data_IF_941765557056
#
_entry.id   IF_941765557056
#
_cell.length_a   1.000
_cell.length_b   1.000
_cell.length_c   1.000
_cell.angle_alpha   90.00
_cell.angle_beta   90.00
_cell.angle_gamma   90.00
#
_symmetry.space_group_name_H-M   'P 1'
#
loop_
_entity.id
_entity.type
_entity.pdbx_description
1 polymer ?
#
# COMPACT_ATOMS: atom_id res chain seq x y z
N UNK A 1 -13.44 19.12 -5.69
CA UNK A 1 -13.01 18.40 -7.55
C UNK A 1 -11.38 18.31 -6.38
N UNK A 2 -11.17 16.96 -6.31
CA UNK A 2 -9.81 16.75 -6.11
C UNK A 2 -8.70 16.26 -6.99
N UNK A 3 -7.53 16.03 -7.08
CA UNK A 3 -6.89 15.59 -7.95
C UNK A 3 -6.31 14.30 -7.16
N UNK A 4 -6.79 13.18 -7.67
CA UNK A 4 -6.66 12.08 -6.42
C UNK A 4 -5.28 11.05 -7.61
N UNK A 5 -4.41 10.26 -7.17
CA UNK A 5 -3.22 9.57 -7.63
C UNK A 5 -3.48 8.27 -6.81
N UNK A 6 -4.21 7.09 -7.69
CA UNK A 6 -3.99 5.73 -7.43
C UNK A 6 -3.19 5.02 -7.64
N UNK A 7 -2.25 4.43 -7.10
CA UNK A 7 -1.24 3.30 -7.52
C UNK A 7 -1.75 2.09 -7.03
N UNK A 8 -1.22 1.27 -8.09
CA UNK A 8 -1.53 -0.35 -7.93
C UNK A 8 0.10 -0.90 -8.56
N UNK A 9 0.20 -1.25 -7.68
CA UNK A 9 1.75 -2.47 -7.96
C UNK A 9 1.84 -3.33 -9.27
N UNK A 10 0.44 -4.00 -9.37
CA UNK A 10 0.38 -5.01 -10.64
C UNK A 10 -0.67 -4.32 -11.78
N UNK A 11 -0.37 -4.70 -13.03
CA UNK A 11 -1.56 -5.14 -14.06
C UNK A 11 -2.97 -5.03 -13.18
N UNK A 12 -2.92 -6.39 -12.65
CA UNK A 12 -4.20 -7.05 -12.45
C UNK A 12 -4.83 -6.13 -11.23
N UNK A 13 -4.32 -5.21 -10.30
CA UNK A 13 -4.34 -4.25 -8.93
C UNK A 13 -4.79 -3.27 -10.10
N UNK A 14 -4.33 -2.63 -10.83
CA UNK A 14 -4.85 -1.59 -11.95
C UNK A 14 -6.03 -1.85 -12.51
N UNK A 15 -5.98 -2.69 -12.82
CA UNK A 15 -6.93 -2.91 -14.27
C UNK A 15 -8.55 -2.98 -13.36
N UNK A 16 -8.29 -4.06 -12.43
CA UNK A 16 -9.77 -4.14 -11.59
C UNK A 16 -10.40 -2.68 -10.58
N UNK A 17 -9.19 -1.71 -10.89
CA UNK A 17 -10.03 -0.47 -10.49
C UNK A 17 -10.81 0.08 -11.38
N UNK A 18 -12.04 0.66 -11.59
CA UNK A 18 -13.20 0.93 -12.35
C UNK A 18 -12.46 0.17 -14.16
N UNK A 19 -13.14 -0.81 -13.81
CA UNK A 19 -12.66 -1.50 -15.28
C UNK A 19 -13.35 -0.98 -16.65
N UNK A 20 -12.37 -0.95 -17.57
CA UNK A 20 -12.41 -0.50 -18.75
C UNK A 20 -13.20 1.32 -18.97
N UNK A 21 -12.57 1.55 -18.01
CA UNK A 21 -13.17 3.35 -17.49
C UNK A 21 -11.92 3.73 -18.01
N UNK A 22 -11.97 5.28 -18.46
CA UNK A 22 -10.97 6.21 -18.43
C UNK A 22 -9.68 5.94 -19.76
N UNK A 23 -8.89 6.55 -20.13
CA UNK A 23 -7.97 6.74 -20.89
C UNK A 23 -6.43 6.82 -20.59
N UNK A 24 -5.81 5.78 -21.46
CA UNK A 24 -4.18 5.74 -21.41
C UNK A 24 -4.00 6.93 -22.25
N UNK A 25 -2.82 7.47 -20.93
CA UNK A 25 -1.97 8.78 -21.71
C UNK A 25 -0.34 8.33 -21.46
N UNK A 26 0.44 9.02 -23.23
CA UNK A 26 1.55 8.60 -23.14
C UNK A 26 2.31 9.44 -21.81
N UNK A 27 3.79 8.66 -21.44
CA UNK A 27 4.74 9.60 -20.62
C UNK A 27 4.63 8.40 -19.19
N UNK A 28 5.83 8.92 -18.54
CA UNK A 28 6.18 7.42 -17.42
C UNK A 28 4.93 6.96 -16.38
N UNK A 29 5.23 5.57 -16.60
CA UNK A 29 4.01 4.42 -15.90
C UNK A 29 3.14 4.89 -17.15
N UNK A 30 2.43 5.37 -18.17
CA UNK A 30 1.58 5.40 -19.13
C UNK A 30 0.03 5.39 -18.36
N UNK A 31 -0.11 6.81 -18.10
CA UNK A 31 -1.25 6.79 -16.77
C UNK A 31 -2.05 6.50 -17.07
N UNK A 32 -3.13 5.82 -16.38
CA UNK A 32 -4.45 5.94 -16.69
C UNK A 32 -5.59 7.11 -16.38
N UNK A 33 -6.36 7.88 -17.02
CA UNK A 33 -7.19 9.02 -16.21
C UNK A 33 -8.63 8.58 -16.91
N UNK A 34 -9.49 9.31 -16.01
CA UNK A 34 -10.31 9.11 -15.62
C UNK A 34 -11.17 10.20 -14.62
N UNK A 35 -12.21 10.68 -14.78
CA UNK A 35 -13.24 11.51 -13.66
C UNK A 35 -14.54 10.74 -13.04
N UNK A 36 -14.22 10.59 -11.69
CA UNK A 36 -15.29 10.32 -11.12
C UNK A 36 -16.01 11.14 -9.97
N UNK A 37 -17.52 11.04 -9.81
CA UNK A 37 -18.22 11.79 -8.77
C UNK A 37 -17.70 13.22 -8.37
N UNK A 38 -16.76 13.89 -10.03
CA UNK A 38 -16.38 15.01 -10.39
C UNK A 38 -14.56 15.25 -9.13
N UNK A 39 -13.63 13.99 -9.09
CA UNK A 39 -12.79 13.76 -8.74
C UNK A 39 -12.14 13.58 -10.10
N UNK A 40 -10.80 13.99 -10.51
CA UNK A 40 -9.91 14.06 -11.13
C UNK A 40 -8.61 12.37 -11.07
N UNK A 41 -8.86 11.96 -11.70
CA UNK A 41 -8.56 10.13 -10.49
C UNK A 41 -6.84 10.01 -11.79
N UNK A 42 -6.25 10.19 -11.90
CA UNK A 42 -4.95 9.26 -12.04
C UNK A 42 -4.36 7.98 -11.39
N UNK A 43 -5.18 6.40 -12.14
CA UNK A 43 -4.20 5.49 -12.13
C UNK A 43 -3.06 4.85 -12.66
N UNK A 44 -2.12 4.62 -11.87
CA UNK A 44 -0.55 4.34 -12.21
C UNK A 44 -0.17 2.59 -11.41
N UNK A 45 0.28 2.51 -12.57
CA UNK A 45 0.59 1.03 -12.52
C UNK A 45 2.17 1.39 -11.92
N UNK A 46 2.83 1.11 -10.79
CA UNK A 46 4.03 1.30 -10.36
C UNK A 46 5.24 0.29 -10.68
N UNK A 47 5.01 -0.94 -10.67
CA UNK A 47 5.87 -2.12 -10.08
C UNK A 47 5.70 -2.26 -9.12
N UNK A 48 6.01 -3.75 -8.69
CA UNK A 48 6.51 -4.05 -7.63
C UNK A 48 7.55 -3.07 -6.49
N UNK A 49 7.54 -3.40 -5.16
CA UNK A 49 8.57 -3.10 -4.10
C UNK A 49 8.58 -1.11 -3.84
N UNK A 50 9.13 -0.91 -3.25
CA UNK A 50 9.64 0.39 -2.14
C UNK A 50 9.90 1.16 -3.54
N UNK A 51 10.67 0.67 -4.31
CA UNK A 51 11.55 1.83 -5.33
C UNK A 51 10.78 2.33 -6.29
N UNK A 52 9.77 1.43 -6.91
CA UNK A 52 8.65 1.22 -7.95
C UNK A 52 7.86 2.41 -7.26
N UNK A 53 7.08 2.19 -6.28
CA UNK A 53 6.00 2.97 -6.16
C UNK A 53 6.60 4.11 -5.03
N UNK A 54 7.51 4.19 -4.96
CA UNK A 54 8.44 5.62 -4.47
C UNK A 54 8.50 6.60 -5.50
N UNK A 55 8.97 5.87 -7.05
CA UNK A 55 9.09 6.77 -7.88
C UNK A 55 8.29 7.14 -8.82
N UNK A 56 6.68 6.72 -9.03
CA UNK A 56 5.72 6.62 -9.26
C UNK A 56 4.88 7.75 -8.67
N UNK A 57 5.13 7.56 -7.02
CA UNK A 57 4.30 8.59 -6.18
C UNK A 57 4.99 9.80 -6.43
N UNK A 58 6.50 10.05 -6.38
CA UNK A 58 7.17 10.87 -6.34
C UNK A 58 7.51 11.76 -7.69
N UNK A 59 6.85 11.81 -9.01
CA UNK A 59 6.59 12.30 -10.21
C UNK A 59 5.63 12.36 -10.56
N UNK A 60 4.52 11.79 -10.01
CA UNK A 60 3.17 12.37 -9.83
C UNK A 60 2.01 12.96 -9.04
N UNK A 61 2.33 12.18 -8.02
CA UNK A 61 2.00 13.08 -7.20
C UNK A 61 2.06 14.39 -5.93
N UNK A 62 3.01 15.24 -7.01
CA UNK A 62 3.24 16.59 -6.96
C UNK A 62 1.75 17.61 -7.16
N UNK A 63 0.76 16.74 -8.01
CA UNK A 63 -0.25 17.92 -8.38
C UNK A 63 -1.39 17.11 -7.68
N UNK A 64 -1.19 16.03 -6.97
CA UNK A 64 -2.25 15.22 -6.18
C UNK A 64 -2.61 16.03 -5.11
N UNK A 65 -4.01 15.86 -4.47
CA UNK A 65 -4.56 16.01 -3.32
C UNK A 65 -4.68 15.04 -2.54
N UNK A 66 -4.46 13.83 -2.88
CA UNK A 66 -4.50 12.61 -2.01
C UNK A 66 -3.58 11.49 -2.88
N UNK A 67 -2.86 10.98 -2.33
CA UNK A 67 -2.42 9.39 -2.76
C UNK A 67 -2.94 8.61 -2.36
N UNK A 68 -3.60 7.07 -3.06
CA UNK A 68 -4.36 6.47 -2.33
C UNK A 68 -3.42 4.78 -3.07
N UNK A 69 -2.98 4.02 -2.80
CA UNK A 69 -2.88 2.56 -2.77
C UNK A 69 -4.07 1.43 -2.71
N UNK A 70 -3.66 1.19 -4.09
CA UNK A 70 -4.68 0.09 -4.17
C UNK A 70 -4.19 -1.17 -4.30
N UNK A 71 -4.34 -2.76 -3.70
CA UNK A 71 -3.82 -3.93 -4.30
C UNK A 71 -3.58 -5.05 -3.26
N UNK A 72 -3.21 -5.85 -3.16
CA UNK A 72 -3.16 -6.91 -2.49
C UNK A 72 -1.86 -6.99 -1.43
N UNK A 73 -2.33 -8.04 -0.66
CA UNK A 73 -1.08 -8.30 0.50
C UNK A 73 -1.09 -9.78 1.33
N UNK A 74 -0.04 -9.96 2.07
CA UNK A 74 0.18 -10.99 3.01
C UNK A 74 -0.54 -11.30 4.46
N UNK A 75 -1.34 -11.77 4.61
CA UNK A 75 -1.44 -12.16 6.19
C UNK A 75 -0.60 -12.74 7.08
N UNK A 76 -0.59 -11.44 7.78
CA UNK A 76 0.44 -11.84 9.51
C UNK A 76 -0.59 -12.38 10.33
N UNK A 77 -2.00 -13.03 10.35
CA UNK A 77 -2.88 -13.77 10.91
C UNK A 77 -3.92 -13.35 10.68
N UNK A 78 -4.35 -11.80 10.19
CA UNK A 78 -5.34 -11.59 9.50
C UNK A 78 -6.67 -12.45 8.50
N UNK A 79 -8.06 -12.30 8.87
CA UNK A 79 -8.66 -13.16 7.92
C UNK A 79 -9.01 -12.50 6.93
N UNK A 80 -8.88 -13.44 5.76
CA UNK A 80 -9.33 -13.09 4.29
C UNK A 80 -10.59 -12.02 4.04
N UNK A 81 -9.71 -10.87 3.44
CA UNK A 81 -10.59 -9.61 3.32
C UNK A 81 -10.01 -9.22 2.87
N UNK A 82 -10.72 -7.48 2.49
CA UNK A 82 -9.96 -6.49 2.29
C UNK A 82 -10.10 -5.38 3.29
N UNK A 83 -8.72 -4.64 3.89
CA UNK A 83 -8.64 -3.80 4.90
C UNK A 83 -8.32 -2.65 4.79
N UNK A 84 -8.89 -1.45 5.47
CA UNK A 84 -7.99 0.47 5.34
C UNK A 84 -6.82 -0.37 6.51
N UNK A 85 -5.81 0.28 5.54
CA UNK A 85 -4.77 0.45 6.35
C UNK A 85 -4.78 1.99 7.07
N UNK A 86 -4.96 1.59 8.02
CA UNK A 86 -4.65 2.78 9.80
C UNK A 86 -2.76 3.59 9.42
N UNK A 87 -2.51 2.31 9.54
CA UNK A 87 -0.89 2.72 9.81
C UNK A 87 0.17 2.08 8.86
N UNK A 88 1.58 2.30 8.29
CA UNK A 88 2.38 1.89 7.96
C UNK A 88 3.61 1.75 8.08
N UNK A 89 4.43 0.89 8.54
CA UNK A 89 5.63 0.89 8.55
C UNK A 89 6.47 0.13 7.46
N UNK A 90 7.81 0.70 7.78
CA UNK A 90 8.65 -0.14 6.66
C UNK A 90 9.56 -0.94 7.77
N UNK A 91 9.33 -2.67 7.16
CA UNK A 91 9.90 -3.00 8.44
C UNK A 91 11.32 -3.47 8.18
N UNK A 92 12.08 -3.15 7.29
CA UNK A 92 13.17 -3.28 6.66
C UNK A 92 14.00 -2.13 6.55
N UNK A 93 13.30 -0.94 7.48
CA UNK A 93 14.00 0.48 7.64
C UNK A 93 15.15 0.70 8.69
N UNK A 94 16.20 0.63 9.28
CA UNK A 94 16.72 0.95 10.62
C UNK A 94 18.04 0.46 11.00
N UNK A 95 18.19 0.22 11.86
CA UNK A 95 19.25 -0.49 12.41
C UNK A 95 19.93 -1.96 12.72
N UNK A 96 21.12 -2.20 11.83
CA UNK A 96 21.81 -3.23 13.08
C UNK A 96 22.23 -3.33 14.18
N UNK A 97 21.58 -3.78 15.02
CA UNK A 97 22.22 -4.01 16.32
C UNK A 97 22.51 -5.20 16.91
N UNK A 98 23.75 -5.51 18.20
CA UNK A 98 23.87 -6.99 18.18
C UNK A 98 22.53 -7.41 18.60
N UNK A 99 23.07 -8.81 17.96
CA UNK A 99 21.16 -9.55 18.56
C UNK A 99 19.83 -9.24 18.21
N UNK A 100 19.67 -7.76 17.27
CA UNK A 100 18.41 -7.28 17.13
C UNK A 100 18.64 -6.17 15.43
N UNK A 101 17.42 -5.94 15.37
CA UNK A 101 17.03 -5.44 13.84
C UNK A 101 16.11 -3.80 14.67
N UNK A 102 16.97 -2.72 15.12
CA UNK A 102 16.14 -2.10 15.58
C UNK A 102 15.56 -1.11 14.73
N UNK A 103 14.31 -1.03 14.37
CA UNK A 103 12.78 0.04 13.31
C UNK A 103 13.58 1.52 13.73
N UNK A 104 13.05 2.10 12.87
CA UNK A 104 12.87 3.75 12.95
C UNK A 104 11.96 4.01 11.58
N UNK A 105 11.80 5.32 12.04
CA UNK A 105 10.31 5.61 10.62
C UNK A 105 11.21 6.30 9.36
N UNK A 106 11.08 5.69 8.45
CA UNK A 106 11.65 5.78 7.29
C UNK A 106 11.91 7.03 6.97
N UNK A 107 13.36 7.62 6.47
CA UNK A 107 13.98 8.73 6.22
C UNK A 107 14.22 9.82 7.55
N UNK A 108 14.02 9.16 8.25
CA UNK A 108 14.80 9.24 9.89
C UNK A 108 16.37 9.07 9.94
N UNK A 109 17.15 9.63 11.19
CA UNK A 109 18.40 9.03 11.10
C UNK A 109 18.08 8.05 11.94
N UNK A 110 18.94 6.46 11.74
CA UNK A 110 18.44 5.82 12.43
C UNK A 110 19.58 5.38 13.52
N UNK A 111 19.61 6.57 14.66
CA UNK A 111 20.45 6.55 15.70
C UNK A 111 19.68 7.04 16.44
N UNK A 112 20.26 6.40 17.63
CA UNK A 112 19.72 7.01 19.24
C UNK A 112 18.12 6.44 19.34
N UNK A 113 17.59 7.22 20.13
CA UNK A 113 16.13 6.05 20.43
C UNK A 113 14.80 6.29 19.17
N UNK A 114 14.74 5.08 19.53
CA UNK A 114 13.57 5.22 18.31
C UNK A 114 12.09 5.44 18.52
N UNK A 115 11.37 6.37 17.80
CA UNK A 115 10.38 6.81 18.35
C UNK A 115 9.44 5.83 17.07
N UNK A 116 8.16 6.71 17.32
CA UNK A 116 7.06 6.07 16.56
C UNK A 116 7.74 5.59 14.76
N UNK A 117 7.93 4.55 14.72
CA UNK A 117 8.09 4.26 13.00
C UNK A 117 7.21 3.83 11.78
N UNK A 118 5.93 4.37 12.24
CA UNK A 118 4.95 3.95 11.03
C UNK A 118 4.51 5.66 10.83
N UNK A 119 3.93 5.27 9.38
CA UNK A 119 2.76 6.70 9.00
C UNK A 119 1.59 6.51 9.35
N UNK A 120 0.73 7.06 9.75
CA UNK A 120 -0.64 6.90 10.28
C UNK A 120 -1.10 8.01 8.25
N UNK A 121 -2.19 6.79 8.32
CA UNK A 121 -3.16 7.19 7.24
C UNK A 121 -4.22 8.22 7.62
N UNK A 122 -4.87 8.90 6.20
CA UNK A 122 -6.35 9.28 6.71
C UNK A 122 -6.90 9.28 7.76
N UNK A 123 -8.02 9.58 8.50
CA UNK A 123 -9.23 9.15 8.75
C UNK A 123 -9.90 8.49 7.85
N UNK A 124 -10.15 6.75 7.90
CA UNK A 124 -11.62 6.49 7.40
C UNK A 124 -12.94 7.05 7.00
N UNK A 125 -13.45 7.14 6.33
CA UNK A 125 -14.57 7.80 6.48
C UNK A 125 -15.39 7.34 6.41
N UNK A 126 -15.73 6.08 7.38
CA UNK A 126 -16.93 5.17 7.49
C UNK A 126 -16.68 4.21 6.57
N UNK A 127 -15.94 3.58 5.74
CA UNK A 127 -16.44 2.39 4.66
C UNK A 127 -16.62 1.21 5.07
N UNK A 128 -16.70 0.98 6.98
CA UNK A 128 -16.65 0.20 8.01
C UNK A 128 -16.12 -0.98 7.35
N UNK A 129 -14.50 -1.26 7.17
CA UNK A 129 -13.34 -1.97 6.97
C UNK A 129 -13.03 -2.00 8.11
N UNK A 130 -12.32 -3.05 8.24
CA UNK A 130 -11.54 -3.36 9.23
C UNK A 130 -10.11 -2.73 9.56
N UNK A 131 -9.56 -2.43 10.15
CA UNK A 131 -8.30 -1.66 10.26
C UNK A 131 -6.96 -2.09 10.77
N UNK A 132 -5.92 -2.18 9.94
CA UNK A 132 -4.78 -3.03 9.73
C UNK A 132 -3.43 -2.07 9.97
N UNK A 133 -2.55 -2.19 10.58
CA UNK A 133 -0.94 -1.64 10.51
C UNK A 133 -0.57 -2.97 9.32
N UNK A 134 0.32 -2.58 8.13
CA UNK A 134 0.63 -2.91 7.36
C UNK A 134 2.27 -2.71 7.78
N UNK A 135 2.77 -4.10 7.30
CA UNK A 135 4.51 -3.93 7.22
C UNK A 135 4.76 -3.81 5.70
N UNK A 136 5.56 -2.88 5.31
CA UNK A 136 6.30 -2.90 4.23
C UNK A 136 7.35 -3.66 3.91
N UNK A 137 7.87 -4.14 3.10
CA UNK A 137 9.59 -4.46 2.77
C UNK A 137 9.66 -4.90 1.21
N UNK A 138 10.81 -4.77 0.82
CA UNK A 138 11.29 -5.07 -0.77
C UNK A 138 11.82 -6.65 -0.37
N UNK A 139 10.59 -7.69 0.06
CA UNK A 139 11.12 -8.69 0.51
C UNK A 139 9.63 -9.53 -0.03
N UNK A 140 9.02 -10.54 -0.45
CA UNK A 140 8.08 -11.59 -0.69
C UNK A 140 8.23 -12.37 0.55
N UNK A 141 7.35 -12.52 1.59
CA UNK A 141 7.22 -12.77 3.18
C UNK A 141 6.99 -14.60 2.48
N UNK A 142 7.14 -15.75 2.60
CA UNK A 142 7.10 -16.83 2.63
C UNK A 142 7.60 -17.44 3.23
N UNK A 143 8.27 -16.80 4.97
CA UNK A 143 9.16 -17.30 6.11
C UNK A 143 8.35 -17.22 7.40
N UNK A 144 7.88 -18.16 7.83
CA UNK A 144 6.83 -17.69 9.07
C UNK A 144 7.71 -16.84 10.39
N UNK A 145 8.84 -17.51 10.13
CA UNK A 145 9.85 -16.47 11.49
C UNK A 145 9.76 -14.93 11.36
N UNK A 146 9.97 -14.61 9.90
CA UNK A 146 10.44 -13.88 9.76
C UNK A 146 8.75 -13.21 9.67
N UNK A 147 7.52 -13.96 9.51
CA UNK A 147 6.29 -13.40 9.84
C UNK A 147 5.91 -12.99 11.02
N UNK A 148 6.27 -13.95 12.00
CA UNK A 148 6.23 -13.52 13.45
C UNK A 148 7.21 -12.12 13.96
N UNK A 149 8.22 -11.86 13.35
CA UNK A 149 9.09 -10.97 13.75
C UNK A 149 8.57 -9.62 13.21
N UNK A 150 7.37 -9.31 12.20
CA UNK A 150 6.69 -8.60 11.65
C UNK A 150 5.86 -8.49 12.81
N UNK A 151 5.13 -9.45 12.82
CA UNK A 151 3.96 -9.52 14.02
C UNK A 151 4.27 -8.97 15.25
N UNK A 152 5.52 -8.86 15.61
CA UNK A 152 5.90 -8.39 16.99
C UNK A 152 6.21 -6.44 16.49
N UNK A 153 5.65 -6.18 15.33
CA UNK A 153 5.90 -4.38 15.13
C UNK A 153 4.15 -4.37 15.06
N UNK A 154 3.34 -5.22 15.81
CA UNK A 154 1.48 -4.86 15.77
C UNK A 154 1.09 -4.73 14.20
N UNK A 155 2.05 -5.28 13.25
CA UNK A 155 1.29 -5.50 12.17
C UNK A 155 0.73 -6.93 11.64
N UNK A 156 -0.20 -6.68 10.94
CA UNK A 156 -1.36 -7.44 11.12
C UNK A 156 -1.40 -7.77 9.27
N UNK A 157 -0.96 -7.38 8.33
CA UNK A 157 -0.79 -7.43 6.69
C UNK A 157 0.57 -7.36 7.05
N UNK A 158 1.51 -7.67 5.79
CA UNK A 158 2.59 -7.27 4.69
C UNK A 158 2.04 -6.89 3.36
N UNK A 159 2.60 -6.27 2.62
CA UNK A 159 3.62 -5.93 1.42
C UNK A 159 5.03 -5.38 1.13
N UNK A 160 4.76 -4.62 -0.19
CA UNK A 160 5.98 -4.36 -0.65
C UNK A 160 5.91 -2.63 -0.98
N UNK A 161 5.45 -2.23 -1.02
CA UNK A 161 4.49 -0.61 -1.62
C UNK A 161 4.15 0.45 -0.29
N UNK A 162 3.03 0.08 0.40
CA UNK A 162 2.28 1.15 1.06
C UNK A 162 3.23 1.96 2.06
N UNK A 163 4.35 1.51 2.69
CA UNK A 163 5.50 2.03 3.53
C UNK A 163 6.23 3.46 2.64
N UNK A 164 6.12 2.86 1.24
CA UNK A 164 6.77 3.82 0.36
C UNK A 164 6.43 4.81 0.31
N UNK A 165 4.74 4.97 -0.42
CA UNK A 165 3.67 5.71 -0.38
C UNK A 165 3.68 6.76 0.20
N UNK A 166 3.37 5.85 1.89
CA UNK A 166 2.72 6.80 2.61
C UNK A 166 4.34 7.62 3.29
N UNK A 167 5.68 7.72 2.91
CA UNK A 167 6.71 8.50 3.58
C UNK A 167 6.56 9.40 1.91
N UNK A 168 6.41 8.76 1.11
CA UNK A 168 6.16 9.80 -0.44
C UNK A 168 5.60 11.16 0.10
N UNK A 169 4.11 10.19 0.26
CA UNK A 169 3.18 11.16 0.93
C UNK A 169 3.76 12.52 2.24
N UNK A 170 3.75 11.66 3.46
CA UNK A 170 4.52 12.68 4.19
C UNK A 170 5.50 13.62 3.96
N UNK A 171 6.60 13.68 2.99
CA UNK A 171 7.24 13.93 2.11
C UNK A 171 6.91 15.30 1.58
N UNK A 172 5.89 14.87 0.71
CA UNK A 172 4.85 16.05 -0.27
C UNK A 172 3.81 17.08 0.95
N UNK A 173 3.97 16.21 1.59
CA UNK A 173 3.02 17.05 2.89
C UNK A 173 1.27 16.86 2.58
N UNK A 174 0.94 15.26 1.75
CA UNK A 174 -0.38 15.02 1.27
C UNK A 174 -0.80 13.99 2.51
N UNK A 175 -1.95 13.96 2.69
CA UNK A 175 -2.60 12.64 3.01
C UNK A 175 -2.93 11.59 2.16
N UNK A 176 -2.70 10.47 2.83
CA UNK A 176 -2.76 9.05 1.65
C UNK A 176 -3.69 8.38 2.31
N UNK A 177 -4.05 7.39 1.60
CA UNK A 177 -4.88 6.47 1.77
C UNK A 177 -4.90 4.74 1.58
N UNK A 178 -4.77 3.59 1.79
CA UNK A 178 -4.84 2.73 1.37
C UNK A 178 -5.81 1.44 1.65
N UNK A 179 -6.21 0.54 0.45
CA UNK A 179 -6.86 -0.84 0.65
C UNK A 179 -6.19 -1.91 0.32
N UNK A 180 -5.98 -2.71 1.16
CA UNK A 180 -5.28 -3.99 0.19
C UNK A 180 -6.08 -5.21 0.87
N UNK A 181 -5.89 -6.51 -0.18
CA UNK A 181 -7.02 -7.10 0.27
C UNK A 181 -5.89 -8.32 0.21
N UNK A 182 -6.39 -9.80 1.03
CA UNK A 182 -5.54 -10.79 1.36
C UNK A 182 -5.58 -11.99 0.11
N UNK A 183 -4.21 -12.29 -0.36
CA UNK A 183 -4.14 -13.21 -1.22
C UNK A 183 -3.12 -14.12 -0.62
N UNK A 184 -2.51 -14.29 0.52
CA UNK A 184 -1.61 -15.48 1.28
C UNK A 184 -1.40 -15.24 2.81
N UNK A 185 -1.28 -16.23 3.49
CA UNK A 185 -0.88 -16.46 5.09
C UNK A 185 0.81 -16.04 5.15
N UNK A 186 1.72 -15.82 4.70
CA UNK A 186 2.82 -14.87 4.35
C UNK A 186 3.97 -16.45 5.13
N UNK A 187 3.44 -17.08 4.26
CA UNK A 187 4.28 -19.20 4.97
C UNK A 187 4.67 -19.46 3.55
N UNK A 188 5.00 -20.63 3.84
CA UNK A 188 6.19 -21.57 2.78
C UNK A 188 5.00 -21.63 1.17
N UNK A 189 3.54 -22.11 1.45
CA UNK A 189 2.69 -21.71 0.72
C UNK A 189 2.25 -20.70 0.14
N UNK A 190 2.76 -19.20 0.13
CA UNK A 190 2.15 -17.89 -0.36
C UNK A 190 2.72 -17.47 -1.73
N UNK A 191 3.24 -18.79 -2.09
CA UNK A 191 3.59 -17.91 -3.24
C UNK A 191 2.54 -18.58 -4.38
N UNK A 192 2.08 -20.01 -4.18
CA UNK A 192 0.87 -20.57 -4.80
C UNK A 192 -0.40 -19.86 -4.50
N UNK A 193 -0.62 -19.78 -3.40
CA UNK A 193 -1.95 -18.53 -3.22
C UNK A 193 -2.01 -17.74 -3.21
N UNK A 194 -0.63 -16.91 -3.60
CA UNK A 194 -0.62 -15.48 -4.07
C UNK A 194 -1.19 -15.72 -5.37
N UNK A 195 -0.55 -16.28 -6.09
CA UNK A 195 -1.49 -16.89 -7.80
C UNK A 195 -2.77 -17.39 -7.76
N UNK A 196 -3.01 -18.09 -6.88
CA UNK A 196 -4.77 -18.50 -7.17
C UNK A 196 -5.54 -17.38 -6.85
N UNK A 197 -5.06 -16.49 -6.19
CA UNK A 197 -6.20 -15.11 -5.10
C UNK A 197 -5.85 -14.06 -5.89
N UNK A 198 -4.35 -13.56 -6.46
CA UNK A 198 -4.62 -12.34 -7.07
C UNK A 198 -5.73 -11.60 -7.45
N UNK A 199 -6.43 -11.93 -8.78
CA UNK A 199 -7.77 -11.58 -9.73
C UNK A 199 -8.66 -11.22 -8.70
N UNK A 200 -8.74 -12.36 -7.28
CA UNK A 200 -9.75 -12.05 -6.51
C UNK A 200 -10.09 -11.13 -5.73
N UNK A 201 -8.63 -10.72 -5.52
CA UNK A 201 -7.98 -10.05 -4.17
C UNK A 201 -8.28 -8.90 -4.84
N UNK A 202 -7.63 -8.14 -5.56
CA UNK A 202 -7.39 -7.11 -6.86
C UNK A 202 -8.74 -6.61 -6.78
N UNK A 203 -9.95 -7.74 -7.34
CA UNK A 203 -10.80 -6.75 -7.45
C UNK A 203 -11.75 -6.65 -6.09
N UNK A 204 -11.52 -7.71 -4.99
CA UNK A 204 -11.70 -6.84 -3.30
C UNK A 204 -11.10 -5.16 -3.05
N UNK A 205 -10.05 -5.27 -3.05
CA UNK A 205 -9.29 -3.86 -3.08
C UNK A 205 -9.90 -3.05 -3.92
N UNK A 206 -10.20 -2.83 -5.46
CA UNK A 206 -10.53 -2.29 -6.33
C UNK A 206 -11.97 -1.61 -6.22
N UNK A 207 -12.99 -2.25 -5.78
CA UNK A 207 -14.26 -2.36 -4.95
C UNK A 207 -14.44 -1.71 -4.07
N UNK A 208 -13.49 -1.84 -3.06
CA UNK A 208 -13.74 -0.44 -1.70
C UNK A 208 -12.97 0.41 -1.84
N UNK A 209 -11.78 0.71 -2.83
CA UNK A 209 -11.19 2.13 -3.37
C UNK A 209 -12.52 2.91 -4.07
N UNK A 210 -13.31 2.00 -5.23
CA UNK A 210 -14.62 2.49 -5.61
C UNK A 210 -15.50 3.31 -4.84
N UNK A 211 -15.23 2.90 -3.73
CA UNK A 211 -16.33 2.93 -2.09
C UNK A 211 -15.60 4.02 -1.72
N UNK A 212 -14.38 4.10 -1.36
CA UNK A 212 -13.59 5.31 -0.79
C UNK A 212 -14.01 6.56 -2.06
N UNK A 213 -13.68 6.65 -3.15
CA UNK A 213 -13.84 7.66 -4.52
C UNK A 213 -15.36 8.47 -3.90
N UNK A 214 -16.45 7.35 -3.84
CA UNK A 214 -17.56 8.00 -3.79
C UNK A 214 -18.21 8.00 -2.06
N UNK A 215 -16.87 8.42 -1.50
CA UNK A 215 -17.35 8.63 0.16
C UNK A 215 -16.96 9.95 0.44
N UNK A 216 -15.74 10.18 -0.44
CA UNK A 216 -15.02 11.94 -0.37
C UNK A 216 -15.03 12.95 -0.92
#
# INVERSE_FOLDING_TARGET
MANILILAALAEEGDALFADAGTKRDGPFAPRRLTVNGHDLTIVISGLGKVNAALAAGMIGGDADLLVMSGTCGSLGAAPGAYWLAEAVQHDYGANEPGRFRRYRAGEWPIGEAGEAHFAAMPDPGLGLPHARIASGDSFVACPDAAADLKSLGATLVDMEVGAVAQVAARLGKPWAAIKAVTDEANGDSAGDFHANLVRAAHSAGREIERLIAAI
#
